data_IF_209745753904
#
_entry.id   IF_209745753904
#
_cell.length_a   1.000
_cell.length_b   1.000
_cell.length_c   1.000
_cell.angle_alpha   90.00
_cell.angle_beta   90.00
_cell.angle_gamma   90.00
#
_symmetry.space_group_name_H-M   'P 1'
#
loop_
_entity.id
_entity.type
_entity.pdbx_description
1 polymer ?
#
# COMPACT_ATOMS: atom_id res chain seq x y z
N UNK A 1 -2.39 0.92 -16.14
CA UNK A 1 -2.28 -0.50 -16.67
C UNK A 1 -1.16 -1.13 -14.92
N UNK A 2 -1.61 -2.44 -14.79
CA UNK A 2 -1.23 -2.97 -13.13
C UNK A 2 -0.10 -3.59 -14.07
N UNK A 3 -0.06 -4.80 -14.72
CA UNK A 3 0.23 -5.94 -14.79
C UNK A 3 1.80 -5.71 -15.15
N UNK A 4 2.26 -4.40 -15.85
CA UNK A 4 3.89 -4.07 -15.64
C UNK A 4 4.28 -3.86 -14.56
N UNK A 5 3.70 -3.16 -13.18
CA UNK A 5 4.01 -3.23 -11.92
C UNK A 5 4.06 -4.64 -11.20
N UNK A 6 3.29 -5.31 -11.34
CA UNK A 6 3.30 -6.83 -10.86
C UNK A 6 4.19 -7.28 -11.36
N UNK A 7 4.73 -7.35 -12.75
CA UNK A 7 6.07 -7.93 -13.33
C UNK A 7 7.15 -8.07 -12.57
N UNK A 8 7.58 -6.19 -12.74
CA UNK A 8 8.72 -5.78 -12.00
C UNK A 8 8.57 -6.30 -10.42
N UNK A 9 7.46 -5.92 -9.76
CA UNK A 9 7.30 -6.53 -8.39
C UNK A 9 8.12 -8.18 -8.26
N UNK A 10 7.73 -9.05 -9.18
CA UNK A 10 7.93 -10.76 -9.31
C UNK A 10 9.24 -10.26 -9.10
N UNK A 11 10.00 -9.77 -10.50
CA UNK A 11 11.13 -9.55 -10.28
C UNK A 11 12.22 -9.53 -8.89
N UNK A 12 11.38 -8.36 -8.64
CA UNK A 12 12.15 -7.65 -7.08
C UNK A 12 12.01 -8.63 -6.12
N UNK A 13 11.24 -9.67 -6.08
CA UNK A 13 11.39 -10.76 -5.56
C UNK A 13 11.55 -12.12 -5.52
N UNK A 14 12.43 -12.16 -6.73
CA UNK A 14 13.53 -13.21 -6.99
C UNK A 14 14.71 -13.26 -6.04
N UNK A 15 15.02 -14.67 -5.29
CA UNK A 15 15.95 -14.77 -4.39
C UNK A 15 16.56 -16.30 -4.44
N UNK A 16 17.56 -16.69 -4.31
CA UNK A 16 18.09 -17.48 -4.19
C UNK A 16 17.39 -18.17 -3.72
N UNK A 17 17.24 -19.87 -4.06
CA UNK A 17 16.74 -21.06 -2.76
C UNK A 17 17.61 -21.40 -2.06
N UNK A 18 17.49 -21.25 -0.97
CA UNK A 18 18.20 -22.06 0.51
C UNK A 18 18.16 -23.34 0.06
N UNK A 19 19.61 -23.46 0.41
CA UNK A 19 20.39 -25.00 -0.09
C UNK A 19 20.04 -25.71 1.58
N UNK A 20 20.41 -24.80 2.28
CA UNK A 20 21.01 -24.97 3.81
C UNK A 20 18.92 -24.98 4.73
N UNK A 21 19.42 -25.44 5.86
CA UNK A 21 17.82 -25.40 7.11
C UNK A 21 18.34 -23.84 7.28
N UNK A 22 17.17 -23.10 7.23
CA UNK A 22 16.67 -21.61 7.67
C UNK A 22 17.38 -21.79 9.05
N UNK A 23 17.96 -20.95 9.20
CA UNK A 23 18.77 -20.60 10.95
C UNK A 23 17.36 -19.49 12.02
N UNK A 24 17.46 -20.02 13.15
CA UNK A 24 16.51 -19.43 13.99
C UNK A 24 16.47 -17.99 13.81
N UNK A 25 15.52 -17.88 14.47
CA UNK A 25 15.40 -15.53 14.40
C UNK A 25 13.82 -15.41 15.58
N UNK A 26 14.37 -14.91 16.40
CA UNK A 26 13.13 -14.78 17.51
C UNK A 26 13.39 -12.94 17.79
N UNK A 27 11.77 -12.89 17.25
CA UNK A 27 11.35 -11.59 17.28
C UNK A 27 10.51 -10.95 18.17
N UNK A 28 10.95 -10.05 19.08
CA UNK A 28 9.98 -9.89 19.73
C UNK A 28 9.21 -8.69 19.01
N UNK A 29 7.74 -8.91 19.33
CA UNK A 29 6.74 -7.38 18.74
C UNK A 29 6.29 -6.80 20.06
N UNK A 30 6.35 -5.73 19.61
CA UNK A 30 5.56 -4.58 20.59
C UNK A 30 4.65 -5.32 22.16
N UNK A 31 4.82 -5.25 23.41
CA UNK A 31 3.93 -6.22 24.38
C UNK A 31 2.56 -5.33 24.29
N UNK A 32 2.21 -3.88 23.91
CA UNK A 32 0.96 -3.50 23.72
C UNK A 32 0.55 -4.01 22.26
N UNK A 33 0.68 -4.39 21.74
CA UNK A 33 0.36 -5.22 20.45
C UNK A 33 -0.67 -5.70 20.54
N UNK A 34 -2.32 -6.06 20.26
CA UNK A 34 -3.43 -6.77 20.32
C UNK A 34 -3.21 -8.24 19.34
N UNK A 35 -3.64 -9.22 19.36
CA UNK A 35 -3.65 -10.37 18.97
C UNK A 35 -3.85 -10.01 17.52
N UNK A 36 -4.39 -8.87 16.99
CA UNK A 36 -4.76 -8.47 15.40
C UNK A 36 -3.28 -7.43 14.75
N UNK A 37 -2.78 -6.88 15.76
CA UNK A 37 -1.71 -6.47 15.03
C UNK A 37 -0.41 -7.60 14.84
N UNK A 38 -0.47 -8.21 15.77
CA UNK A 38 0.26 -9.58 15.62
C UNK A 38 0.49 -10.24 14.60
N UNK A 39 -1.23 -10.53 13.98
CA UNK A 39 -1.70 -11.35 12.80
C UNK A 39 -0.81 -10.51 11.58
N UNK A 40 -1.57 -9.21 11.65
CA UNK A 40 -1.03 -8.48 10.58
C UNK A 40 0.27 -8.20 10.34
N UNK A 41 1.19 -8.16 11.34
CA UNK A 41 2.60 -8.43 10.95
C UNK A 41 2.90 -9.57 10.75
N UNK A 42 2.55 -10.65 11.07
CA UNK A 42 2.68 -11.96 10.35
C UNK A 42 2.50 -12.13 8.91
N UNK A 43 1.16 -11.24 8.80
CA UNK A 43 1.00 -11.00 6.91
C UNK A 43 1.66 -10.15 6.27
N UNK A 44 2.84 -8.99 7.10
CA UNK A 44 3.37 -8.07 6.20
C UNK A 44 4.58 -8.71 5.33
N UNK A 45 4.85 -8.15 4.10
CA UNK A 45 5.70 -8.10 3.44
C UNK A 45 7.14 -8.34 4.14
N UNK A 46 7.55 -7.43 5.11
CA UNK A 46 8.93 -7.52 6.10
C UNK A 46 8.58 -9.02 6.78
N UNK A 47 7.77 -9.70 7.02
CA UNK A 47 7.60 -10.83 7.78
C UNK A 47 8.19 -11.97 6.47
N UNK A 48 7.09 -12.16 5.34
CA UNK A 48 6.77 -12.90 4.10
C UNK A 48 8.61 -13.12 4.08
N UNK A 49 9.31 -11.84 3.95
CA UNK A 49 10.82 -12.19 3.11
C UNK A 49 11.78 -12.72 4.16
N UNK A 50 11.50 -12.57 6.06
CA UNK A 50 12.21 -13.07 6.64
C UNK A 50 11.69 -14.04 7.07
N UNK A 51 10.79 -15.04 6.64
CA UNK A 51 10.56 -16.19 6.61
C UNK A 51 11.18 -16.71 5.24
N UNK A 52 12.01 -16.19 4.14
CA UNK A 52 12.33 -17.34 3.82
C UNK A 52 13.89 -17.69 3.77
N UNK A 53 14.10 -16.79 4.63
CA UNK A 53 15.81 -17.02 5.61
C UNK A 53 15.43 -18.16 6.75
N UNK A 54 14.68 -17.74 7.93
CA UNK A 54 14.45 -17.87 9.01
C UNK A 54 13.55 -18.56 9.41
N UNK A 55 13.54 -19.14 9.87
CA UNK A 55 13.08 -20.13 10.77
C UNK A 55 12.27 -18.97 12.28
N UNK A 56 11.01 -18.28 12.16
CA UNK A 56 10.94 -17.61 12.66
C UNK A 56 10.60 -18.07 14.21
N UNK A 57 10.53 -17.09 15.11
CA UNK A 57 9.83 -17.51 16.64
C UNK A 57 9.15 -15.81 17.24
N UNK A 58 8.15 -15.94 16.52
CA UNK A 58 7.21 -14.75 17.47
C UNK A 58 6.91 -14.45 18.89
N UNK A 59 7.05 -13.01 19.78
CA UNK A 59 6.60 -13.19 21.46
C UNK A 59 6.40 -11.84 21.75
N UNK A 60 5.76 -11.79 22.77
CA UNK A 60 5.77 -10.39 23.03
C UNK A 60 6.27 -9.93 24.48
N UNK A 61 7.10 -11.33 25.24
CA UNK A 61 7.42 -11.13 26.27
C UNK A 61 8.48 -10.72 26.85
N UNK A 62 8.77 -9.48 27.29
CA UNK A 62 9.92 -8.53 27.57
C UNK A 62 11.14 -9.09 28.40
N UNK A 63 11.29 -10.55 29.23
CA UNK A 63 11.94 -10.85 30.11
C UNK A 63 12.29 -12.42 28.87
N UNK A 64 11.87 -12.26 27.36
CA UNK A 64 12.70 -13.72 27.01
C UNK A 64 13.37 -12.84 26.14
N UNK A 65 14.86 -13.69 26.01
CA UNK A 65 15.81 -13.01 25.03
C UNK A 65 15.44 -12.85 23.31
N UNK A 66 15.51 -11.97 22.53
CA UNK A 66 15.19 -11.55 21.07
C UNK A 66 16.30 -11.69 20.76
N UNK A 67 16.44 -12.04 19.60
CA UNK A 67 17.88 -10.71 18.36
C UNK A 67 17.14 -9.75 17.86
N UNK A 68 15.83 -9.13 17.43
CA UNK A 68 15.26 -8.51 17.10
C UNK A 68 14.20 -7.86 18.17
N UNK A 69 13.41 -6.65 18.32
CA UNK A 69 12.02 -5.97 18.58
C UNK A 69 11.74 -5.04 17.36
N UNK A 70 10.51 -5.52 17.20
CA UNK A 70 9.79 -4.24 15.98
C UNK A 70 9.02 -3.86 16.89
N UNK A 71 8.80 -2.44 16.87
CA UNK A 71 7.96 -1.42 17.21
C UNK A 71 8.08 -0.13 16.48
N UNK A 72 6.80 0.61 16.82
CA UNK A 72 6.92 1.97 16.90
C UNK A 72 6.42 2.96 17.98
N UNK A 73 7.03 3.73 18.56
CA UNK A 73 7.20 5.05 19.53
C UNK A 73 5.80 5.18 20.31
N UNK A 74 4.17 5.16 19.30
CA UNK A 74 3.05 5.34 19.78
C UNK A 74 2.90 5.06 21.13
N UNK A 75 3.28 6.25 22.34
CA UNK A 75 2.56 6.15 23.54
C UNK A 75 3.43 5.47 24.48
N UNK A 76 4.06 4.52 24.16
CA UNK A 76 4.89 3.69 24.78
C UNK A 76 6.26 3.13 24.19
N UNK A 77 6.75 4.56 23.91
CA UNK A 77 8.57 4.48 23.54
C UNK A 77 9.27 4.24 24.83
N UNK A 78 8.80 4.36 26.13
CA UNK A 78 9.38 3.79 27.22
C UNK A 78 9.27 1.96 27.63
N UNK A 79 8.40 1.53 26.69
CA UNK A 79 8.37 0.16 27.08
C UNK A 79 8.96 -0.50 25.95
N UNK A 80 9.51 -0.54 24.57
CA UNK A 80 10.70 -0.69 23.97
C UNK A 80 11.54 -0.60 24.92
N UNK A 81 12.17 0.28 25.49
CA UNK A 81 13.19 -0.21 26.49
C UNK A 81 13.21 -1.28 27.49
N UNK A 82 12.03 -1.80 27.91
CA UNK A 82 11.71 -2.87 28.75
C UNK A 82 12.89 -3.92 28.13
N UNK A 83 12.83 -3.87 26.90
CA UNK A 83 13.71 -4.92 26.06
C UNK A 83 15.22 -4.93 26.09
N UNK A 84 15.75 -5.42 27.38
CA UNK A 84 17.37 -5.29 27.33
C UNK A 84 18.10 -6.03 26.32
N UNK A 85 19.12 -5.68 25.69
CA UNK A 85 20.38 -6.42 25.25
C UNK A 85 19.87 -6.75 23.35
N UNK A 86 18.49 -6.17 23.38
CA UNK A 86 17.88 -6.95 22.14
C UNK A 86 17.99 -5.24 20.82
N UNK A 87 18.47 -6.02 19.50
CA UNK A 87 18.54 -4.72 18.54
C UNK A 87 17.31 -4.59 18.50
N UNK A 88 16.78 -2.80 18.58
CA UNK A 88 15.52 -2.49 18.39
C UNK A 88 15.27 -1.89 17.29
N UNK A 89 14.13 -1.88 16.00
CA UNK A 89 13.93 -1.91 14.73
C UNK A 89 12.59 -1.08 15.10
N UNK A 90 12.77 -0.03 14.63
CA UNK A 90 11.21 0.81 14.21
C UNK A 90 10.84 -0.04 12.90
N UNK A 91 9.45 0.17 13.40
CA UNK A 91 8.41 0.43 11.87
C UNK A 91 7.13 0.20 12.41
N UNK A 92 6.73 1.31 10.92
CA UNK A 92 5.22 1.89 11.38
C UNK A 92 4.95 2.09 9.61
N UNK A 93 3.48 1.92 9.87
CA UNK A 93 2.97 2.62 8.97
C UNK A 93 2.40 3.81 8.58
N UNK A 94 2.79 4.50 9.70
CA UNK A 94 2.44 5.77 9.73
C UNK A 94 3.51 7.21 9.10
N UNK A 95 2.55 8.07 9.16
CA UNK A 95 4.00 9.09 8.40
C UNK A 95 4.93 9.53 9.48
N UNK A 96 5.50 8.61 10.31
CA UNK A 96 6.67 9.50 11.42
C UNK A 96 7.87 9.07 11.01
N UNK A 97 8.88 9.95 11.71
CA UNK A 97 10.33 9.57 11.65
C UNK A 97 10.98 8.95 12.28
N UNK A 98 12.04 7.84 11.86
CA UNK A 98 12.45 7.45 13.10
C UNK A 98 13.23 8.09 14.43
N UNK A 99 13.21 7.62 15.32
CA UNK A 99 13.71 8.47 16.53
C UNK A 99 15.12 7.10 16.79
N UNK A 100 16.09 7.30 16.28
CA UNK A 100 17.59 6.87 15.93
C UNK A 100 18.05 7.09 17.62
N UNK A 101 17.71 7.52 18.40
CA UNK A 101 18.82 7.48 19.75
C UNK A 101 17.63 6.19 20.45
N UNK A 102 16.48 5.87 20.52
CA UNK A 102 15.67 4.54 20.97
C UNK A 102 16.23 3.76 19.92
N UNK A 103 15.92 3.44 19.12
CA UNK A 103 15.81 2.30 18.14
C UNK A 103 17.59 2.24 17.45
N UNK A 104 17.92 1.27 17.51
CA UNK A 104 19.01 0.61 16.92
C UNK A 104 19.47 0.96 15.25
N UNK A 105 18.24 -0.01 14.63
CA UNK A 105 17.64 0.54 12.97
C UNK A 105 16.33 1.09 12.53
N UNK A 106 15.97 1.53 11.46
CA UNK A 106 14.53 1.74 11.21
C UNK A 106 13.62 1.48 9.97
N UNK A 107 12.92 1.32 9.78
CA UNK A 107 12.16 0.94 8.40
C UNK A 107 11.33 1.78 8.37
N UNK A 108 11.35 2.91 7.23
CA UNK A 108 10.15 4.19 6.97
C UNK A 108 9.92 4.44 5.43
N UNK A 109 9.00 5.74 5.46
CA UNK A 109 9.18 6.18 4.04
C UNK A 109 10.03 7.17 3.78
N UNK A 110 10.97 7.86 4.79
CA UNK A 110 11.65 8.94 4.39
C UNK A 110 13.15 8.65 3.48
N UNK A 111 13.15 9.52 2.67
CA UNK A 111 14.29 10.18 1.89
C UNK A 111 15.64 10.10 2.36
N UNK A 112 15.74 9.28 3.35
CA UNK A 112 17.11 9.30 4.32
C UNK A 112 17.98 8.39 3.97
N UNK A 113 19.13 8.61 3.66
CA UNK A 113 20.18 7.82 3.78
C UNK A 113 20.85 8.02 5.33
N UNK A 114 21.17 6.47 6.08
CA UNK A 114 21.56 6.53 7.68
C UNK A 114 22.38 5.13 7.23
N UNK A 115 23.19 5.00 6.24
CA UNK A 115 24.21 3.89 5.96
C UNK A 115 23.51 2.27 6.15
N UNK A 116 23.94 1.63 7.61
CA UNK A 116 23.27 0.52 7.99
C UNK A 116 22.11 0.27 8.76
N UNK A 117 21.92 2.04 9.19
CA UNK A 117 20.48 2.20 10.08
C UNK A 117 19.56 1.86 9.57
N UNK A 118 19.14 2.81 8.53
CA UNK A 118 17.98 3.09 7.92
C UNK A 118 17.67 2.15 6.77
N UNK A 119 16.60 1.38 6.62
CA UNK A 119 15.83 0.87 5.28
C UNK A 119 14.61 1.99 4.52
N UNK A 120 14.63 2.60 3.29
CA UNK A 120 13.79 2.88 3.02
C UNK A 120 12.55 1.98 2.79
N UNK A 121 11.16 1.92 2.92
CA UNK A 121 10.38 0.54 2.29
C UNK A 121 8.56 0.98 2.81
N UNK A 122 8.79 1.92 2.14
CA UNK A 122 7.03 2.46 1.96
C UNK A 122 6.16 1.35 1.97
N UNK A 123 4.88 1.63 2.69
CA UNK A 123 4.09 0.79 2.39
C UNK A 123 3.03 -0.08 0.78
N UNK A 124 3.74 1.12 0.28
CA UNK A 124 3.17 0.38 -1.01
C UNK A 124 3.51 -0.74 -1.16
N UNK A 125 4.97 -2.01 -0.81
CA UNK A 125 5.62 -2.73 -1.16
C UNK A 125 4.81 -3.52 -1.00
N UNK A 126 4.78 -3.32 0.52
CA UNK A 126 3.94 -4.44 1.44
C UNK A 126 1.91 -4.76 0.78
N UNK A 127 1.89 -3.60 0.15
CA UNK A 127 0.26 -3.16 -0.60
C UNK A 127 0.54 -4.67 -2.31
N UNK A 128 2.20 -4.35 -2.50
CA UNK A 128 1.88 -5.45 -3.76
C UNK A 128 2.25 -6.64 -3.45
N UNK A 129 2.76 -6.51 -2.50
CA UNK A 129 3.09 -7.98 -2.19
C UNK A 129 1.01 -8.65 -1.64
N UNK A 130 0.41 -8.30 -0.74
CA UNK A 130 -0.56 -8.58 -1.37
C UNK A 130 -1.23 -8.83 -2.29
N UNK A 131 -1.51 -7.46 -3.19
CA UNK A 131 -2.01 -8.28 -4.46
C UNK A 131 -1.18 -9.16 -5.48
N UNK A 132 -0.11 -9.72 -5.06
CA UNK A 132 0.54 -10.60 -5.81
C UNK A 132 0.12 -11.91 -5.68
N UNK A 133 -0.42 -11.93 -4.13
CA UNK A 133 -1.09 -12.91 -3.39
C UNK A 133 -2.26 -13.26 -3.64
N UNK A 134 -3.38 -12.14 -3.49
CA UNK A 134 -4.37 -12.23 -3.99
C UNK A 134 -4.81 -12.67 -5.66
N UNK A 135 -3.68 -12.47 -6.12
CA UNK A 135 -4.01 -13.05 -7.82
C UNK A 135 -3.04 -14.06 -8.35
N UNK A 136 -2.54 -14.67 -7.38
CA UNK A 136 -2.22 -16.06 -7.55
C UNK A 136 -3.42 -16.88 -7.27
N UNK A 137 -4.65 -17.18 -8.82
CA UNK A 137 -5.93 -16.94 -8.71
C UNK A 137 -6.11 -17.58 -9.65
N UNK A 138 -6.50 -18.54 -10.70
CA UNK A 138 -7.07 -19.59 -11.89
C UNK A 138 -7.63 -18.15 -12.76
N UNK A 139 -8.11 -17.85 -12.11
CA UNK A 139 -9.47 -16.54 -12.71
C UNK A 139 -8.92 -14.90 -12.79
N UNK A 140 -7.99 -14.87 -11.94
CA UNK A 140 -7.52 -13.62 -12.05
C UNK A 140 -7.25 -13.16 -13.16
N UNK A 141 -7.20 -11.84 -13.53
CA UNK A 141 -6.89 -11.13 -14.95
C UNK A 141 -5.60 -10.75 -15.20
N UNK A 142 -4.81 -10.48 -14.25
CA UNK A 142 -3.15 -10.38 -13.66
C UNK A 142 -2.64 -11.69 -13.51
N UNK A 143 -1.32 -12.15 -14.86
CA UNK A 143 -0.66 -13.64 -14.48
C UNK A 143 0.75 -12.62 -13.69
N UNK A 144 1.15 -13.95 -13.17
CA UNK A 144 2.66 -14.20 -12.28
C UNK A 144 3.26 -15.00 -13.09
N UNK A 145 4.21 -14.68 -13.24
CA UNK A 145 5.21 -15.62 -14.05
C UNK A 145 5.45 -17.18 -13.22
N UNK A 146 5.16 -18.13 -14.11
CA UNK A 146 5.47 -19.49 -13.71
C UNK A 146 6.88 -19.65 -12.64
N UNK A 147 6.63 -20.53 -11.87
CA UNK A 147 7.58 -20.67 -10.56
C UNK A 147 8.26 -19.70 -10.29
N UNK A 148 7.86 -18.60 -10.42
CA UNK A 148 8.04 -17.58 -9.24
C UNK A 148 7.56 -17.91 -7.77
N UNK A 149 8.29 -17.06 -6.78
CA UNK A 149 8.06 -17.27 -4.88
C UNK A 149 6.18 -17.20 -4.91
N UNK A 150 5.33 -16.94 -5.86
CA UNK A 150 4.12 -16.62 -5.20
C UNK A 150 3.53 -17.43 -6.09
N UNK A 151 3.82 -17.86 -6.90
CA UNK A 151 3.03 -19.35 -7.54
C UNK A 151 3.93 -21.01 -6.92
N UNK A 152 4.33 -20.79 -6.15
CA UNK A 152 4.52 -21.94 -5.00
C UNK A 152 3.47 -22.11 -4.55
N UNK A 153 2.59 -21.29 -3.99
CA UNK A 153 1.55 -22.01 -2.95
C UNK A 153 0.58 -22.06 -3.95
N UNK A 154 -0.47 -23.55 -4.09
CA UNK A 154 -2.16 -23.70 -4.41
C UNK A 154 -2.49 -22.57 -5.39
N UNK A 155 -3.08 -22.39 -6.37
CA UNK A 155 -3.46 -20.98 -6.43
C UNK A 155 -5.38 -21.38 -6.06
N UNK A 156 -5.63 -20.20 -5.86
CA UNK A 156 -7.22 -20.38 -5.39
C UNK A 156 -7.97 -19.90 -7.40
N UNK A 157 -9.26 -19.67 -7.26
CA UNK A 157 -10.46 -20.05 -8.23
C UNK A 157 -11.88 -19.09 -8.27
N UNK A 158 -11.75 -17.75 -7.43
CA UNK A 158 -12.34 -16.80 -7.16
C UNK A 158 -12.52 -15.66 -7.31
N UNK A 159 -11.26 -15.39 -7.69
CA UNK A 159 -10.75 -13.97 -8.17
C UNK A 159 -11.85 -13.08 -9.07
N UNK A 160 -12.22 -14.01 -10.12
CA UNK A 160 -13.65 -12.98 -10.68
C UNK A 160 -14.39 -13.14 -10.51
N UNK A 161 -15.31 -14.18 -9.26
CA UNK A 161 -16.27 -14.21 -8.80
C UNK A 161 -16.80 -13.18 -7.92
N UNK A 162 -15.30 -12.43 -7.46
CA UNK A 162 -15.34 -11.30 -6.30
C UNK A 162 -15.01 -9.91 -6.92
N UNK A 163 -14.13 -10.02 -8.44
CA UNK A 163 -14.29 -9.31 -8.94
C UNK A 163 -14.63 -8.80 -10.07
N UNK A 164 -15.84 -8.72 -11.00
CA UNK A 164 -16.47 -9.03 -11.67
C UNK A 164 -16.13 -8.23 -13.11
N UNK A 165 -16.59 -6.52 -12.22
CA UNK A 165 -15.88 -5.54 -13.75
C UNK A 165 -14.48 -4.76 -13.30
N UNK A 166 -13.56 -5.27 -12.63
CA UNK A 166 -12.20 -5.33 -12.60
C UNK A 166 -11.71 -6.24 -13.63
N UNK A 167 -12.32 -7.72 -13.75
CA UNK A 167 -11.84 -8.72 -14.66
C UNK A 167 -12.48 -8.38 -15.84
N UNK A 168 -13.54 -8.13 -15.75
CA UNK A 168 -14.20 -7.14 -17.45
C UNK A 168 -13.34 -6.11 -18.11
N UNK A 169 -12.69 -5.17 -17.31
CA UNK A 169 -12.03 -4.00 -18.05
C UNK A 169 -10.52 -4.53 -18.61
N UNK A 170 -9.96 -4.98 -17.47
CA UNK A 170 -8.45 -5.71 -18.07
C UNK A 170 -8.94 -6.35 -18.69
N UNK A 171 -9.32 -7.14 -18.98
CA UNK A 171 -9.55 -8.03 -20.41
C UNK A 171 -9.56 -7.53 -21.23
N UNK A 172 -10.43 -6.06 -21.43
CA UNK A 172 -10.59 -5.30 -22.66
C UNK A 172 -12.43 -6.09 -23.01
N UNK A 173 -13.18 -6.16 -21.74
CA UNK A 173 -14.63 -7.32 -22.18
C UNK A 173 -15.30 -5.85 -21.60
N UNK A 174 -15.03 -5.06 -21.26
CA UNK A 174 -15.56 -3.60 -21.11
C UNK A 174 -14.99 -2.22 -21.20
N UNK A 175 -16.03 -1.30 -21.91
CA UNK A 175 -14.85 0.21 -22.09
C UNK A 175 -14.35 1.31 -21.11
N UNK A 176 -13.26 1.08 -20.70
CA UNK A 176 -13.08 2.18 -19.36
C UNK A 176 -13.68 3.14 -19.50
N UNK A 177 -13.91 4.09 -20.62
CA UNK A 177 -14.36 5.11 -20.76
C UNK A 177 -15.50 5.27 -20.56
N UNK A 178 -16.53 4.21 -20.37
CA UNK A 178 -18.13 3.70 -20.06
C UNK A 178 -18.27 3.59 -18.22
N UNK A 179 -17.46 4.27 -17.84
CA UNK A 179 -17.70 4.45 -16.11
C UNK A 179 -18.02 5.74 -15.48
N UNK A 180 -17.99 5.28 -14.11
CA UNK A 180 -18.79 6.88 -13.36
C UNK A 180 -17.43 7.32 -13.30
N UNK A 181 -17.60 9.02 -12.98
CA UNK A 181 -16.65 9.71 -13.09
C UNK A 181 -15.11 9.54 -11.87
N UNK A 182 -15.22 9.50 -10.75
CA UNK A 182 -14.42 9.60 -9.66
C UNK A 182 -14.83 8.51 -8.40
N UNK A 183 -14.34 8.29 -7.87
CA UNK A 183 -14.40 7.17 -6.51
C UNK A 183 -13.60 7.63 -5.81
N UNK A 184 -14.04 7.41 -4.59
CA UNK A 184 -13.44 8.18 -3.19
C UNK A 184 -13.73 7.16 -1.82
N UNK A 185 -12.69 6.67 -1.55
CA UNK A 185 -12.51 5.51 -0.20
C UNK A 185 -11.19 5.70 1.15
N UNK A 186 -12.32 6.81 1.90
CA UNK A 186 -11.62 7.26 2.78
C UNK A 186 -12.69 6.91 4.11
N UNK A 187 -11.54 6.62 5.99
CA UNK A 187 -12.62 6.65 6.60
C UNK A 187 -11.62 7.53 7.94
N UNK A 188 -10.51 7.92 7.78
CA UNK A 188 -10.10 8.64 9.06
C UNK A 188 -10.36 9.88 8.45
N UNK A 189 -11.25 10.66 9.33
CA UNK A 189 -12.00 12.40 8.83
C UNK A 189 -11.05 13.18 8.60
N UNK A 190 -9.62 12.94 9.78
CA UNK A 190 -8.50 13.77 9.77
C UNK A 190 -7.85 13.97 8.90
N UNK A 191 -8.05 14.47 7.68
CA UNK A 191 -7.52 14.85 6.68
C UNK A 191 -7.76 15.82 5.54
N UNK A 192 -7.07 17.09 6.80
CA UNK A 192 -8.35 18.73 5.64
C UNK A 192 -8.40 18.69 4.02
N UNK A 193 -6.82 18.89 3.60
CA UNK A 193 -6.23 18.84 2.62
C UNK A 193 -7.12 17.54 1.57
N UNK A 194 -7.10 16.03 1.67
CA UNK A 194 -8.40 15.11 1.17
C UNK A 194 -9.76 15.71 0.94
N UNK A 195 -10.46 16.38 2.33
CA UNK A 195 -11.88 16.56 2.48
C UNK A 195 -11.84 18.07 1.81
N UNK A 196 -10.87 18.69 1.09
CA UNK A 196 -11.07 20.08 1.11
C UNK A 196 -11.20 20.00 -0.72
N UNK A 197 -10.29 18.78 -1.20
CA UNK A 197 -10.11 18.11 -2.87
C UNK A 197 -10.97 17.57 -3.21
N UNK A 198 -12.13 16.81 -2.52
CA UNK A 198 -13.03 16.45 -2.39
C UNK A 198 -14.02 16.95 -2.93
N UNK A 199 -14.59 17.66 -2.18
CA UNK A 199 -15.46 18.74 -2.01
C UNK A 199 -15.28 20.05 -3.45
N UNK A 200 -14.04 20.20 -3.34
CA UNK A 200 -13.56 20.76 -4.98
C UNK A 200 -14.24 20.19 -5.97
N UNK A 201 -13.60 19.00 -6.41
CA UNK A 201 -14.27 18.43 -7.57
C UNK A 201 -15.37 18.01 -7.59
N UNK A 202 -15.85 17.41 -5.98
CA UNK A 202 -17.41 17.09 -5.98
C UNK A 202 -18.16 18.35 -6.81
N UNK A 203 -17.61 19.52 -6.12
CA UNK A 203 -18.83 20.87 -7.04
C UNK A 203 -18.96 20.87 -8.42
N UNK A 204 -17.61 20.15 -9.05
CA UNK A 204 -17.81 20.09 -10.33
C UNK A 204 -18.38 19.43 -11.37
N UNK A 205 -18.26 17.87 -10.65
CA UNK A 205 -18.50 16.40 -11.27
C UNK A 205 -18.60 15.72 -10.11
N UNK A 206 -19.74 15.09 -9.63
CA UNK A 206 -20.17 14.09 -8.74
C UNK A 206 -18.40 13.19 -8.51
N UNK A 207 -18.38 13.11 -7.00
CA UNK A 207 -17.24 12.21 -6.88
C UNK A 207 -18.04 11.07 -5.81
N UNK A 208 -18.17 9.94 -6.29
CA UNK A 208 -18.60 8.55 -5.34
C UNK A 208 -18.03 8.59 -4.30
N UNK A 209 -18.42 8.80 -2.99
CA UNK A 209 -17.79 8.39 -1.75
C UNK A 209 -18.23 6.82 -1.40
N UNK A 210 -17.06 5.74 -0.99
CA UNK A 210 -17.37 4.49 -0.72
C UNK A 210 -17.24 3.98 0.96
N UNK A 211 -16.80 5.49 0.83
CA UNK A 211 -15.73 4.98 2.73
C UNK A 211 -16.57 5.67 4.09
N UNK A 212 -16.15 5.92 5.38
CA UNK A 212 -16.72 6.42 5.94
C UNK A 212 -17.40 8.46 6.02
N UNK A 213 -16.46 9.00 5.36
CA UNK A 213 -15.85 9.90 5.12
C UNK A 213 -16.41 10.28 3.45
N UNK A 214 -17.34 11.76 3.83
CA UNK A 214 -18.29 12.05 2.37
C UNK A 214 -18.83 11.08 1.69
N UNK A 215 -19.50 9.93 2.05
CA UNK A 215 -19.92 8.58 1.94
C UNK A 215 -21.29 9.03 1.09
N UNK A 216 -21.16 9.02 -0.25
CA UNK A 216 -22.76 8.56 -0.73
C UNK A 216 -23.51 7.65 -2.03
N UNK A 217 -22.78 6.47 -1.01
CA UNK A 217 -23.76 5.52 -1.21
C UNK A 217 -24.53 5.11 -0.31
N UNK A 218 -24.46 5.33 1.05
CA UNK A 218 -25.36 5.22 2.47
C UNK A 218 -24.56 3.61 3.14
N UNK A 219 -23.73 3.31 2.36
CA UNK A 219 -22.84 2.36 3.09
C UNK A 219 -21.11 2.26 2.75
N UNK A 220 -20.69 1.37 3.63
CA UNK A 220 -18.70 1.83 3.52
C UNK A 220 -18.84 0.28 2.37
N UNK A 221 -17.69 0.53 1.29
CA UNK A 221 -17.84 -0.21 0.84
C UNK A 221 -16.85 -1.71 0.99
N UNK A 222 -17.26 -2.72 1.23
CA UNK A 222 -16.71 -4.09 1.47
C UNK A 222 -15.35 -4.86 0.35
N UNK A 223 -15.63 -4.55 -0.75
CA UNK A 223 -14.37 -4.69 -1.96
C UNK A 223 -13.97 -3.57 -2.37
N UNK A 224 -13.11 -2.86 -1.61
CA UNK A 224 -12.48 -1.55 -2.96
C UNK A 224 -11.71 -1.59 -4.04
N UNK A 225 -11.61 -2.70 -4.02
CA UNK A 225 -10.69 -3.07 -5.63
C UNK A 225 -11.45 -3.61 -6.86
N UNK A 226 -13.15 -3.96 -6.31
CA UNK A 226 -14.46 -4.02 -7.93
C UNK A 226 -14.79 -2.50 -7.03
N UNK A 227 -14.98 -1.81 -6.43
CA UNK A 227 -16.10 -0.42 -6.01
C UNK A 227 -14.96 0.24 -7.17
N UNK A 228 -13.15 0.47 -7.11
CA UNK A 228 -13.02 1.33 -7.93
C UNK A 228 -12.64 1.01 -9.26
N UNK A 229 -12.92 -0.28 -10.07
CA UNK A 229 -12.78 -0.50 -11.02
C UNK A 229 -13.63 0.13 -12.12
N UNK A 230 -15.05 0.85 -11.40
CA UNK A 230 -16.33 1.05 -12.00
C UNK A 230 -15.96 3.17 -12.21
N UNK A 231 -15.05 3.18 -12.37
CA UNK A 231 -14.36 4.55 -11.87
C UNK A 231 -13.35 4.84 -12.82
N UNK A 232 -13.82 5.79 -13.78
CA UNK A 232 -12.21 6.31 -14.56
C UNK A 232 -11.41 7.00 -13.65
N UNK A 233 -11.61 7.85 -12.38
CA UNK A 233 -10.71 8.52 -11.54
C UNK A 233 -10.68 7.71 -10.07
N UNK A 234 -9.60 7.46 -9.08
CA UNK A 234 -9.73 7.47 -7.83
C UNK A 234 -9.15 8.73 -7.36
N UNK A 235 -10.04 8.85 -6.22
CA UNK A 235 -9.12 10.23 -5.46
C UNK A 235 -8.57 9.57 -4.16
N UNK A 236 -6.84 9.32 -4.75
CA UNK A 236 -5.99 8.63 -3.93
C UNK A 236 -5.18 9.29 -2.52
N UNK A 237 -5.41 10.49 -2.33
CA UNK A 237 -4.78 11.27 -1.00
C UNK A 237 -4.27 10.45 0.10
N UNK A 238 -2.96 11.15 0.49
CA UNK A 238 -3.00 10.33 1.92
C UNK A 238 -3.53 11.30 2.93
N UNK A 239 -3.47 10.64 4.05
CA UNK A 239 -4.26 11.62 5.57
C UNK A 239 -2.94 12.72 5.17
N UNK A 240 -1.48 13.20 5.23
CA UNK A 240 -0.92 13.55 5.45
C UNK A 240 0.28 13.88 4.52
N UNK A 241 0.84 15.27 4.38
CA UNK A 241 1.71 15.20 3.11
C UNK A 241 3.38 14.60 3.86
N UNK A 242 4.06 14.08 3.24
CA UNK A 242 5.45 13.88 4.23
C UNK A 242 6.67 13.30 2.46
N UNK A 243 7.44 13.60 2.23
CA UNK A 243 8.21 13.22 1.44
C UNK A 243 8.87 11.60 1.41
N UNK A 244 8.60 10.97 0.29
CA UNK A 244 8.94 9.32 0.18
C UNK A 244 7.63 8.86 1.20
N UNK A 245 6.54 9.39 1.87
CA UNK A 245 5.36 8.90 2.49
C UNK A 245 4.62 8.75 1.16
N UNK A 246 4.57 7.54 0.30
CA UNK A 246 3.37 6.84 -0.55
C UNK A 246 2.73 5.22 -0.10
N UNK A 247 1.93 5.45 0.22
CA UNK A 247 1.46 3.99 0.70
C UNK A 247 0.09 3.54 -0.15
N UNK A 248 -0.78 2.64 0.33
CA UNK A 248 -1.53 1.09 -0.35
C UNK A 248 -2.47 2.02 -1.27
N UNK A 249 -2.29 3.39 -1.49
CA UNK A 249 -3.47 3.79 -1.81
C UNK A 249 -3.55 4.16 -3.47
N UNK A 250 -2.51 4.37 -4.00
CA UNK A 250 -2.23 4.68 -5.11
C UNK A 250 -2.07 3.21 -6.02
N UNK A 251 -1.65 2.27 -4.90
CA UNK A 251 -1.56 0.62 -5.75
C UNK A 251 -2.85 -0.04 -5.79
N UNK A 252 -3.65 0.44 -4.99
CA UNK A 252 -5.16 0.32 -5.20
C UNK A 252 -5.82 1.20 -6.21
N UNK A 253 -5.26 2.30 -6.53
CA UNK A 253 -5.76 2.76 -7.87
C UNK A 253 -5.27 2.12 -9.35
N UNK A 254 -4.58 1.65 -9.27
CA UNK A 254 -3.91 0.90 -9.86
C UNK A 254 -3.92 -0.56 -10.34
N UNK A 255 -3.97 -1.30 -9.30
CA UNK A 255 -4.99 -2.54 -9.54
C UNK A 255 -6.25 -2.36 -9.97
N UNK A 256 -6.96 -1.67 -9.69
CA UNK A 256 -8.00 -1.50 -10.21
C UNK A 256 -8.47 -0.74 -11.49
N UNK A 257 -7.42 -0.56 -12.32
CA UNK A 257 -7.50 -0.27 -13.40
C UNK A 257 -8.06 1.17 -13.74
N UNK A 258 -7.88 2.23 -12.91
CA UNK A 258 -8.68 3.57 -12.58
C UNK A 258 -7.20 4.69 -12.55
N UNK A 259 -7.66 5.92 -12.77
CA UNK A 259 -6.67 6.46 -12.65
C UNK A 259 -6.33 7.54 -11.47
N UNK A 260 -5.27 7.21 -10.91
CA UNK A 260 -5.00 7.99 -9.56
C UNK A 260 -5.05 9.22 -9.56
N UNK A 261 -5.17 10.07 -8.23
CA UNK A 261 -5.62 11.22 -8.43
C UNK A 261 -4.61 11.39 -7.06
N UNK A 262 -3.42 11.94 -7.11
CA UNK A 262 -2.45 11.60 -5.38
C UNK A 262 -2.53 12.93 -4.89
N UNK A 263 -1.92 12.94 -4.17
CA UNK A 263 -1.31 13.83 -3.10
C UNK A 263 -1.07 13.45 -1.86
N UNK A 264 0.02 13.75 -1.34
CA UNK A 264 0.96 13.50 0.03
C UNK A 264 1.89 13.20 0.01
N UNK A 265 2.97 12.08 -0.94
CA UNK A 265 4.22 12.58 -0.91
C UNK A 265 4.47 13.47 -2.70
N UNK A 266 5.46 14.82 -2.32
CA UNK A 266 5.71 15.65 -3.41
C UNK A 266 6.65 14.81 -3.93
N UNK A 267 7.27 14.06 -3.69
CA UNK A 267 8.33 13.29 -4.49
C UNK A 267 7.66 11.92 -4.98
N UNK A 268 6.62 11.67 -5.11
CA UNK A 268 5.93 10.49 -5.64
C UNK A 268 6.76 9.83 -7.13
N UNK A 269 6.45 11.40 -7.81
CA UNK A 269 7.02 10.88 -8.84
C UNK A 269 8.65 10.08 -9.02
N UNK A 270 9.52 10.05 -7.78
CA UNK A 270 10.02 8.83 -8.12
C UNK A 270 10.36 7.75 -7.92
N UNK A 271 9.35 7.27 -7.06
CA UNK A 271 8.49 6.14 -7.19
C UNK A 271 7.84 5.50 -7.80
N UNK A 272 6.74 6.25 -8.69
CA UNK A 272 6.07 6.18 -9.91
C UNK A 272 5.68 6.80 -11.11
N UNK A 273 6.01 6.33 -12.38
CA UNK A 273 5.90 7.24 -13.49
C UNK A 273 4.78 8.07 -13.56
N UNK A 274 5.17 9.60 -13.62
CA UNK A 274 4.05 11.10 -13.60
C UNK A 274 3.42 10.81 -14.83
N UNK A 275 3.81 10.50 -15.76
CA UNK A 275 2.55 10.28 -16.65
C UNK A 275 1.67 9.20 -16.65
N UNK A 276 1.49 8.22 -15.58
CA UNK A 276 0.10 7.21 -15.57
C UNK A 276 -0.66 7.37 -14.10
N UNK A 277 -0.81 8.73 -13.65
CA UNK A 277 -1.65 9.43 -12.80
C UNK A 277 -1.27 11.00 -12.66
N UNK A 278 -2.79 11.48 -12.09
CA UNK A 278 -2.19 13.04 -11.76
C UNK A 278 -2.09 13.14 -10.48
N UNK A 279 -0.24 14.18 -10.30
CA UNK A 279 -0.15 14.15 -9.22
C UNK A 279 -0.52 16.38 -9.32
N UNK A 280 -1.07 15.86 -7.83
CA UNK A 280 -1.57 17.05 -7.29
C UNK A 280 -0.39 18.31 -7.40
N UNK A 281 0.41 17.53 -6.71
CA UNK A 281 2.05 18.09 -6.59
C UNK A 281 2.45 19.26 -7.49
N UNK A 282 1.89 18.71 -8.90
CA UNK A 282 2.39 19.57 -10.09
C UNK A 282 1.88 20.60 -10.55
N UNK A 283 0.94 20.86 -9.97
CA UNK A 283 0.20 22.41 -9.91
C UNK A 283 0.34 23.31 -8.94
N UNK A 284 0.01 24.43 -9.72
CA UNK A 284 -0.22 25.59 -8.37
C UNK A 284 -1.29 25.79 -7.57
N UNK A 285 -2.13 25.22 -7.82
CA UNK A 285 -3.62 25.23 -6.70
C UNK A 285 -4.45 23.70 -7.33
N UNK A 286 -5.55 24.03 -6.17
CA UNK A 286 -6.34 22.69 -6.50
C UNK A 286 -7.33 23.03 -8.27
N UNK A 287 -7.77 24.15 -8.49
CA UNK A 287 -8.42 24.63 -9.52
C UNK A 287 -7.65 24.09 -10.54
N UNK A 288 -6.20 24.89 -11.07
CA UNK A 288 -5.31 23.93 -12.01
C UNK A 288 -5.54 22.62 -11.50
N UNK A 289 -5.19 21.62 -11.01
CA UNK A 289 -5.60 20.39 -10.99
C UNK A 289 -7.00 19.81 -11.22
N UNK A 290 -8.01 19.91 -10.67
CA UNK A 290 -9.26 19.83 -11.56
C UNK A 290 -9.63 20.10 -12.57
N UNK A 291 -9.18 21.65 -13.17
CA UNK A 291 -9.01 21.77 -14.46
C UNK A 291 -8.41 20.12 -15.31
N UNK A 292 -7.20 19.96 -15.21
CA UNK A 292 -6.37 19.14 -15.78
C UNK A 292 -7.67 17.58 -15.69
N UNK A 293 -8.05 17.03 -14.62
CA UNK A 293 -8.72 16.03 -14.00
C UNK A 293 -10.09 15.69 -15.28
N UNK A 294 -10.40 17.22 -15.65
CA UNK A 294 -11.61 17.27 -16.40
C UNK A 294 -10.75 17.17 -17.79
N UNK A 295 -9.66 17.54 -18.14
CA UNK A 295 -9.09 17.17 -19.69
C UNK A 295 -9.12 16.09 -20.05
N UNK A 296 -8.41 15.25 -19.19
CA UNK A 296 -8.10 13.47 -19.95
C UNK A 296 -9.14 12.83 -20.16
N UNK A 297 -10.48 13.12 -20.00
CA UNK A 297 -11.87 11.88 -20.33
C UNK A 297 -11.59 12.46 -21.94
N UNK A 298 -11.71 13.79 -22.32
CA UNK A 298 -12.16 14.31 -23.65
C UNK A 298 -10.82 13.96 -24.44
N UNK A 299 -9.85 13.63 -24.32
CA UNK A 299 -8.57 12.91 -25.05
C UNK A 299 -8.31 11.55 -25.52
N UNK A 300 -8.94 10.71 -24.99
CA UNK A 300 -9.05 9.29 -25.56
C UNK A 300 -7.57 8.66 -25.19
N UNK A 301 -6.72 9.25 -24.77
CA UNK A 301 -5.14 8.90 -25.04
C UNK A 301 -4.47 8.10 -23.93
N UNK A 302 -5.07 8.24 -22.45
CA UNK A 302 -4.74 8.09 -21.12
C UNK A 302 -4.85 7.05 -20.50
N UNK A 303 -6.00 5.95 -20.89
CA UNK A 303 -6.76 4.67 -20.70
C UNK A 303 -6.06 3.58 -21.20
#
# INVERSE_FOLDING_TARGET
MFQPLLDAFIESASIEKMVSKSPPLKIAVANWWGDEEVKEFKKSFLYFILSQRYTITLHQNPNKPSDLVFSNPLGSARKILSYQNTKRVFYTGENEVPNLNLFDYAIGFDELDFRDRYLRMPLYYDRLHHKAESVNDTTAPYKIKDNSLYTLKKPSHHFKENHPNLCAVVNNESDPLKRGFASFVASNPNAPMRNAFYDALNSIEPVTGGGSVKNTLGYKVKNKNEFLSQYKFNLCFENSQGYGYVTEKILDSYFSHTIPIYWGSPSVAKDFNPKSFVNVHDFKNFDEAIDYVRYLPRTQTLI
#
